data_IF_211376273287
#
_entry.id   IF_211376273287
#
_cell.length_a   1.000
_cell.length_b   1.000
_cell.length_c   1.000
_cell.angle_alpha   90.00
_cell.angle_beta   90.00
_cell.angle_gamma   90.00
#
_symmetry.space_group_name_H-M   'P 1'
#
loop_
_entity.id
_entity.type
_entity.pdbx_description
1 polymer ?
#
# COMPACT_ATOMS: atom_id res chain seq x y z
N UNK A 1 -13.44 -6.01 -20.95
CA UNK A 1 -12.44 -5.94 -20.62
C UNK A 1 -12.50 -4.28 -19.28
N UNK A 2 -12.64 -4.47 -18.01
CA UNK A 2 -12.52 -3.30 -17.35
C UNK A 2 -11.44 -2.45 -17.30
N UNK A 3 -11.69 -1.39 -17.60
CA UNK A 3 -10.17 -0.22 -17.78
C UNK A 3 -10.25 -0.02 -16.23
N UNK A 4 -9.33 -0.34 -15.36
CA UNK A 4 -8.82 0.21 -14.28
C UNK A 4 -8.85 1.53 -14.42
N UNK A 5 -9.45 2.86 -13.01
CA UNK A 5 -9.00 4.35 -13.38
C UNK A 5 -8.29 4.39 -13.41
N UNK A 6 -7.91 5.72 -14.26
CA UNK A 6 -6.20 6.24 -14.29
C UNK A 6 -5.64 6.11 -13.16
N UNK A 7 -6.18 7.11 -12.25
CA UNK A 7 -5.73 6.77 -10.74
C UNK A 7 -5.11 5.95 -10.05
N UNK A 8 -5.56 4.81 -10.36
CA UNK A 8 -5.31 3.57 -9.88
C UNK A 8 -4.22 2.88 -9.95
N UNK A 9 -3.85 2.62 -11.35
CA UNK A 9 -3.02 2.22 -12.05
C UNK A 9 -1.57 3.72 -11.44
N UNK A 10 -1.73 4.41 -11.65
CA UNK A 10 -0.71 5.59 -11.05
C UNK A 10 -0.33 5.62 -9.65
N UNK A 11 -1.45 5.31 -9.45
CA UNK A 11 -1.40 4.95 -7.36
C UNK A 11 -0.52 3.72 -7.11
N UNK A 12 -0.49 2.24 -8.03
CA UNK A 12 0.06 1.34 -7.57
C UNK A 12 1.62 1.58 -8.31
N UNK A 13 1.67 2.19 -9.82
CA UNK A 13 2.96 2.46 -9.79
C UNK A 13 4.03 3.43 -8.57
N UNK A 14 3.38 4.24 -7.72
CA UNK A 14 3.75 5.42 -6.98
C UNK A 14 3.93 4.18 -5.70
N UNK A 15 3.00 3.05 -5.58
CA UNK A 15 3.52 1.88 -4.38
C UNK A 15 4.99 1.41 -4.49
N UNK A 16 4.82 0.88 -5.97
CA UNK A 16 6.26 0.07 -6.01
C UNK A 16 7.22 1.01 -6.04
N UNK A 17 6.70 2.56 -6.60
CA UNK A 17 8.37 3.03 -6.82
C UNK A 17 8.96 3.14 -5.30
N UNK A 18 7.96 3.53 -4.02
CA UNK A 18 8.44 3.80 -2.84
C UNK A 18 8.47 3.05 -1.92
N UNK A 19 7.85 1.32 -2.23
CA UNK A 19 8.57 0.17 -1.89
C UNK A 19 10.28 0.00 -1.95
N UNK A 20 10.43 0.45 -3.54
CA UNK A 20 11.80 -0.23 -3.75
C UNK A 20 12.99 1.24 -3.56
N UNK A 21 12.33 2.34 -2.99
CA UNK A 21 13.48 2.76 -2.61
C UNK A 21 13.56 3.17 -1.29
N UNK A 22 12.32 2.06 -0.45
CA UNK A 22 12.53 2.36 0.64
C UNK A 22 11.77 3.47 1.51
N UNK A 23 11.09 4.21 1.03
CA UNK A 23 10.12 5.32 1.39
C UNK A 23 9.67 5.30 2.14
N UNK A 24 9.43 4.39 3.25
CA UNK A 24 8.00 4.21 4.15
C UNK A 24 7.75 5.93 4.75
N UNK A 25 7.96 6.72 4.70
CA UNK A 25 7.23 8.00 5.29
C UNK A 25 5.84 8.40 3.62
N UNK A 26 6.57 8.06 2.82
CA UNK A 26 5.84 8.51 1.69
C UNK A 26 4.94 6.85 1.18
N UNK A 27 5.00 5.88 2.04
CA UNK A 27 3.94 4.97 2.30
C UNK A 27 2.93 4.84 2.54
N UNK A 28 3.09 6.20 3.77
CA UNK A 28 2.20 6.56 4.65
C UNK A 28 1.62 7.57 4.22
N UNK A 29 1.92 8.50 3.49
CA UNK A 29 1.49 9.48 2.31
C UNK A 29 0.57 8.92 1.60
N UNK A 30 0.19 7.79 1.17
CA UNK A 30 -0.81 7.28 0.19
C UNK A 30 -1.94 6.91 0.91
N UNK A 31 -1.80 6.96 2.00
CA UNK A 31 -3.29 6.72 3.18
C UNK A 31 -3.98 8.00 2.94
N UNK A 32 -5.67 7.29 3.25
CA UNK A 32 -6.03 8.52 3.35
C UNK A 32 -5.97 8.61 5.50
N UNK A 33 -5.92 9.80 5.69
CA UNK A 33 -5.47 10.03 7.04
C UNK A 33 -6.80 10.70 8.07
N UNK A 34 -7.85 11.30 7.36
CA UNK A 34 -8.76 12.02 7.88
C UNK A 34 -9.67 11.54 8.94
N UNK A 35 -10.61 10.77 7.20
CA UNK A 35 -12.27 10.55 7.41
C UNK A 35 -12.38 9.57 6.26
N UNK A 36 -12.31 8.13 6.44
CA UNK A 36 -12.61 7.06 7.48
C UNK A 36 -10.56 7.20 7.85
N UNK A 37 -10.28 6.65 9.17
CA UNK A 37 -9.38 6.34 9.18
C UNK A 37 -9.14 4.88 8.98
N UNK A 38 -6.89 5.22 8.45
CA UNK A 38 -7.05 4.29 7.80
C UNK A 38 -6.68 2.55 8.61
N UNK A 39 -7.46 1.80 8.09
CA UNK A 39 -7.65 0.20 8.50
C UNK A 39 -6.55 -0.50 7.51
N UNK A 40 -5.24 -0.80 8.60
CA UNK A 40 -4.50 -2.02 7.91
C UNK A 40 -4.86 -3.43 8.33
N UNK A 41 -4.98 -4.24 7.45
CA UNK A 41 -4.96 -5.70 7.56
C UNK A 41 -3.93 -5.92 7.21
N UNK A 42 -3.14 -6.94 8.18
CA UNK A 42 -1.73 -7.60 7.44
C UNK A 42 -1.77 -8.93 8.37
N UNK A 43 -1.40 -9.89 7.69
CA UNK A 43 -1.51 -11.51 9.00
C UNK A 43 -0.06 -11.23 9.49
N UNK A 44 0.47 -10.50 9.96
CA UNK A 44 1.70 -10.41 10.73
C UNK A 44 0.48 -9.60 12.69
N UNK A 45 -0.45 -9.05 12.08
CA UNK A 45 -0.97 -8.66 13.55
C UNK A 45 -2.45 -9.67 13.67
N UNK A 46 -2.56 -9.72 15.09
CA UNK A 46 -3.82 -10.90 15.06
C UNK A 46 -5.09 -9.56 15.50
N UNK A 47 -4.86 -8.46 14.73
CA UNK A 47 -6.11 -7.55 14.76
C UNK A 47 -5.93 -6.84 14.00
N UNK A 48 -6.59 -6.23 13.66
CA UNK A 48 -6.12 -4.83 12.48
C UNK A 48 -5.95 -4.10 13.27
N UNK A 49 -4.93 -3.40 12.33
CA UNK A 49 -4.60 -1.66 12.81
C UNK A 49 -5.06 -0.71 12.66
N UNK A 50 -5.76 0.30 13.45
CA UNK A 50 -6.84 1.51 13.08
C UNK A 50 -6.30 2.96 13.64
N UNK A 51 -6.20 3.74 12.41
CA UNK A 51 -5.88 5.46 12.49
C UNK A 51 -3.96 5.53 12.04
N UNK A 52 -3.88 6.86 12.12
CA UNK A 52 -2.67 6.99 11.56
C UNK A 52 -1.84 6.81 12.82
N UNK A 53 -1.52 6.51 14.01
CA UNK A 53 -0.67 6.46 14.41
C UNK A 53 -0.17 5.00 14.80
N UNK A 54 -1.23 4.21 14.25
CA UNK A 54 -0.77 2.94 14.23
C UNK A 54 -0.33 2.79 12.85
N UNK A 55 -0.92 2.86 11.77
CA UNK A 55 0.26 3.06 10.73
C UNK A 55 1.31 3.49 10.64
N UNK A 56 1.93 4.45 11.45
CA UNK A 56 2.88 5.08 11.19
C UNK A 56 4.25 4.22 12.30
N UNK A 57 3.55 3.79 13.24
CA UNK A 57 3.93 2.50 14.20
C UNK A 57 4.58 1.32 13.29
N UNK A 58 3.58 0.94 12.24
CA UNK A 58 4.36 -0.09 11.53
C UNK A 58 4.89 0.25 10.51
N UNK A 59 4.64 1.56 9.45
CA UNK A 59 5.80 2.02 9.01
C UNK A 59 7.40 2.34 9.03
N UNK A 60 7.50 2.70 10.98
CA UNK A 60 8.26 2.64 11.34
C UNK A 60 9.31 1.35 11.93
N UNK A 61 8.61 0.62 12.00
CA UNK A 61 8.87 -0.98 12.71
C UNK A 61 9.29 -1.38 11.15
N UNK A 62 8.96 -1.44 10.06
CA UNK A 62 9.52 -2.00 8.91
C UNK A 62 10.74 -1.49 8.76
N UNK A 63 11.27 -0.28 8.65
CA UNK A 63 11.97 0.57 8.43
C UNK A 63 13.29 0.94 8.90
N UNK A 64 12.99 0.11 10.50
CA UNK A 64 14.28 -0.81 11.19
C UNK A 64 14.71 -1.84 10.61
N UNK A 65 13.67 -2.43 9.83
CA UNK A 65 14.30 -3.88 9.44
C UNK A 65 14.61 -4.57 8.30
N UNK A 66 13.82 -3.54 7.41
CA UNK A 66 14.39 -3.70 5.58
C UNK A 66 15.24 -3.14 5.07
N UNK A 67 16.12 -3.73 4.73
CA UNK A 67 17.60 -2.97 3.99
C UNK A 67 17.83 -2.88 2.66
N UNK A 68 17.04 -3.93 1.30
CA UNK A 68 16.12 -3.63 0.35
C UNK A 68 15.12 -4.45 0.01
N UNK A 69 14.72 -3.93 -1.36
CA UNK A 69 13.31 -4.72 -1.98
C UNK A 69 13.54 -4.03 -3.06
N UNK A 70 12.77 -5.07 -3.88
CA UNK A 70 12.45 -4.41 -5.19
C UNK A 70 11.15 -5.15 -5.23
N UNK A 71 9.90 -4.66 -5.68
CA UNK A 71 8.90 -4.58 -5.85
C UNK A 71 8.41 -4.58 -6.96
N UNK A 72 7.47 -5.27 -7.51
CA UNK A 72 7.01 -4.91 -9.19
C UNK A 72 5.02 -5.40 -8.93
N UNK A 73 4.12 -4.34 -9.51
CA UNK A 73 3.05 -5.01 -8.83
C UNK A 73 2.50 -5.03 -10.42
N UNK A 74 0.97 -5.71 -10.31
CA UNK A 74 0.41 -5.79 -11.68
C UNK A 74 -1.06 -5.51 -10.84
N UNK A 75 -1.41 -4.73 -11.10
CA UNK A 75 -2.97 -4.70 -10.75
C UNK A 75 -3.80 -5.85 -12.07
N UNK A 76 -4.39 -6.68 -10.97
CA UNK A 76 -5.08 -7.71 -11.29
C UNK A 76 -6.67 -7.79 -11.58
N UNK A 77 -7.17 -7.30 -10.53
CA UNK A 77 -8.44 -6.80 -10.95
C UNK A 77 -9.00 -5.36 -10.12
N UNK A 78 -9.60 -4.69 -10.50
CA UNK A 78 -9.92 -3.16 -10.00
C UNK A 78 -11.82 -2.93 -10.35
N UNK A 79 -12.48 -2.96 -8.97
CA UNK A 79 -14.26 -3.03 -8.99
C UNK A 79 -14.02 -1.39 -8.86
N UNK A 80 -15.43 -0.43 -9.05
CA UNK A 80 -15.57 0.44 -8.47
C UNK A 80 -16.61 0.14 -7.53
N UNK A 81 -16.80 0.23 -6.78
CA UNK A 81 -17.71 0.34 -5.24
C UNK A 81 -18.78 1.17 -5.48
N UNK A 82 -18.36 2.45 -5.00
CA UNK A 82 -19.13 3.72 -5.86
C UNK A 82 -18.02 5.03 -6.07
N UNK A 83 -18.88 6.20 -6.30
CA UNK A 83 -18.50 7.06 -7.02
C UNK A 83 -16.77 7.62 -6.38
N UNK A 84 -16.94 7.19 -5.39
CA UNK A 84 -15.61 7.62 -4.48
C UNK A 84 -14.68 6.67 -3.88
N UNK A 85 -15.04 5.42 -4.05
CA UNK A 85 -14.27 4.38 -3.72
C UNK A 85 -14.31 3.25 -4.80
N UNK A 86 -12.95 2.79 -4.91
CA UNK A 86 -12.11 1.09 -5.71
C UNK A 86 -11.73 0.43 -4.94
N UNK A 87 -12.50 -0.38 -5.67
CA UNK A 87 -11.12 -1.79 -5.00
C UNK A 87 -10.29 -2.38 -5.69
N UNK A 88 -9.11 -2.57 -5.34
CA UNK A 88 -7.95 -3.33 -6.42
C UNK A 88 -7.45 -3.96 -5.71
N UNK A 89 -7.34 -5.57 -6.73
CA UNK A 89 -6.67 -6.07 -6.49
C UNK A 89 -5.36 -6.11 -7.04
N UNK A 90 -4.02 -6.63 -6.56
CA UNK A 90 -2.81 -6.42 -6.90
C UNK A 90 -1.81 -7.75 -6.77
N UNK A 91 -1.19 -8.36 -7.67
CA UNK A 91 -0.30 -9.01 -7.89
C UNK A 91 0.92 -8.70 -7.72
N UNK A 92 1.76 -8.55 -6.57
CA UNK A 92 3.25 -8.13 -5.94
C UNK A 92 4.43 -9.18 -6.36
N UNK A 93 5.04 -8.99 -7.30
CA UNK A 93 6.52 -9.85 -6.63
C UNK A 93 7.45 -8.99 -6.17
N UNK A 94 7.81 -9.81 -4.94
CA UNK A 94 8.98 -9.41 -4.23
C UNK A 94 10.20 -9.75 -4.62
N UNK A 95 11.43 -8.79 -4.40
CA UNK A 95 12.52 -9.43 -4.38
C UNK A 95 13.37 -8.47 -3.09
N UNK A 96 13.71 -9.02 -1.86
CA UNK A 96 14.52 -8.81 -1.09
C UNK A 96 15.79 -9.31 -1.47
N UNK A 97 16.62 -8.15 -1.78
CA UNK A 97 17.96 -8.50 -1.64
C UNK A 97 18.51 -8.64 -0.49
N UNK A 98 19.84 -9.47 -0.52
CA UNK A 98 20.86 -9.35 1.01
C UNK A 98 21.78 -8.15 0.94
#
# INVERSE_FOLDING_TARGET
MNSSPPDVADLVRAYDKRWSSLDFVGLGDLWERDDPQPIYVGDEYAAPLIGSDELDRHWARVAGRLKSAAVSSTLHECDVVDDTIARALLLSRWRLTD
#
